data_IF_488743892217
#
_entry.id   IF_488743892217
#
_cell.length_a   1.000
_cell.length_b   1.000
_cell.length_c   1.000
_cell.angle_alpha   90.00
_cell.angle_beta   90.00
_cell.angle_gamma   90.00
#
_symmetry.space_group_name_H-M   'P 1'
#
loop_
_entity.id
_entity.type
_entity.pdbx_description
1 polymer ?
#
# COMPACT_ATOMS: atom_id res chain seq x y z
N UNK A 1 13.99 33.03 46.92
CA UNK A 1 13.80 32.20 45.53
C UNK A 1 12.68 31.76 45.34
N UNK A 2 11.89 31.64 43.96
CA UNK A 2 10.58 31.77 43.35
C UNK A 2 11.06 30.48 42.46
N UNK A 3 10.97 28.83 42.63
CA UNK A 3 11.46 28.51 41.71
C UNK A 3 10.39 28.39 40.56
N UNK A 4 9.94 28.99 39.51
CA UNK A 4 9.13 28.95 38.83
C UNK A 4 9.38 27.13 38.23
N UNK A 5 8.08 26.59 38.21
CA UNK A 5 7.78 24.94 38.09
C UNK A 5 7.16 25.46 36.71
N UNK A 6 8.04 24.87 35.65
CA UNK A 6 7.47 24.52 34.41
C UNK A 6 6.75 23.51 34.76
N UNK A 7 5.14 24.05 34.18
CA UNK A 7 3.77 22.57 33.71
C UNK A 7 4.26 22.60 32.74
N UNK A 8 5.10 20.75 32.30
CA UNK A 8 5.04 19.98 31.19
C UNK A 8 3.79 20.17 30.80
N UNK A 9 2.86 20.20 29.92
CA UNK A 9 2.20 19.83 29.43
C UNK A 9 2.09 18.14 29.32
N UNK A 10 1.67 17.26 29.76
CA UNK A 10 1.11 15.89 29.45
C UNK A 10 0.38 15.39 28.70
N UNK A 11 -1.15 16.33 28.37
CA UNK A 11 -1.92 15.79 28.26
C UNK A 11 -2.47 15.70 26.72
N UNK A 12 -2.29 14.40 26.24
CA UNK A 12 -2.53 14.21 24.72
C UNK A 12 -3.94 14.02 24.31
N UNK A 13 -4.11 14.72 23.24
CA UNK A 13 -4.72 14.78 22.27
C UNK A 13 -6.01 13.96 22.79
N UNK A 14 -7.00 14.24 21.93
CA UNK A 14 -8.17 12.94 22.14
C UNK A 14 -8.14 12.51 20.77
N UNK A 15 -8.22 11.13 21.26
CA UNK A 15 -8.27 9.71 19.60
C UNK A 15 -8.80 10.35 18.36
N UNK A 16 -8.38 10.14 17.35
CA UNK A 16 -8.91 10.51 16.14
C UNK A 16 -10.20 9.98 15.72
N UNK A 17 -11.63 10.04 15.22
CA UNK A 17 -12.48 9.39 15.05
C UNK A 17 -12.74 10.00 13.76
N UNK A 18 -14.01 9.08 12.97
CA UNK A 18 -14.03 8.97 11.90
C UNK A 18 -13.25 8.68 10.71
N UNK A 19 -12.26 7.98 11.19
CA UNK A 19 -11.47 7.84 10.02
C UNK A 19 -12.28 6.61 9.03
N UNK A 20 -12.23 7.36 7.75
CA UNK A 20 -12.43 6.36 6.43
C UNK A 20 -11.59 6.23 5.60
N UNK A 21 -11.23 5.20 4.64
CA UNK A 21 -10.74 4.97 3.44
C UNK A 21 -11.41 4.40 2.16
N UNK A 22 -11.28 5.66 1.42
CA UNK A 22 -11.80 4.77 -0.37
C UNK A 22 -10.55 5.36 -1.47
N UNK A 23 -11.23 4.32 -2.30
CA UNK A 23 -10.45 4.30 -3.43
C UNK A 23 -10.53 5.88 -4.49
N UNK A 24 -10.12 6.64 -4.60
CA UNK A 24 -10.28 7.47 -5.73
C UNK A 24 -8.97 8.26 -6.07
N UNK A 25 -9.07 8.68 -7.49
CA UNK A 25 -8.08 9.29 -8.43
C UNK A 25 -6.81 8.50 -8.86
N UNK A 26 -6.71 7.22 -8.32
CA UNK A 26 -6.08 6.16 -8.37
C UNK A 26 -5.22 6.11 -7.18
N UNK A 27 -5.57 6.69 -6.09
CA UNK A 27 -5.03 6.37 -5.20
C UNK A 27 -5.97 6.21 -3.69
N UNK A 28 -5.52 5.38 -2.72
CA UNK A 28 -6.12 5.51 -1.03
C UNK A 28 -6.30 6.96 -0.69
N UNK A 29 -7.17 7.11 -0.74
CA UNK A 29 -8.00 8.44 -0.14
C UNK A 29 -8.52 8.26 1.54
N UNK A 30 -7.55 8.97 2.49
CA UNK A 30 -7.90 8.88 4.15
C UNK A 30 -8.43 9.95 4.18
N UNK A 31 -9.79 10.03 5.30
CA UNK A 31 -9.82 11.16 5.86
C UNK A 31 -11.02 11.07 6.95
N UNK A 32 -10.86 11.91 7.82
CA UNK A 32 -11.13 11.42 9.39
C UNK A 32 -11.48 12.85 10.26
N UNK A 33 -12.17 13.07 11.10
CA UNK A 33 -12.48 14.63 11.87
C UNK A 33 -11.04 14.77 12.17
N UNK A 34 -11.36 16.14 12.24
CA UNK A 34 -10.21 16.97 12.69
C UNK A 34 -10.30 17.13 14.03
N UNK A 35 -8.96 17.36 14.98
CA UNK A 35 -8.88 17.51 16.55
C UNK A 35 -9.40 18.34 17.05
N UNK A 36 -10.01 18.30 18.12
CA UNK A 36 -10.06 19.77 18.65
C UNK A 36 -9.20 20.58 19.76
N UNK A 37 -8.19 19.93 19.74
CA UNK A 37 -6.85 19.93 20.82
C UNK A 37 -6.34 21.08 20.38
N UNK A 38 -6.78 22.53 21.61
CA UNK A 38 -5.92 24.08 21.53
C UNK A 38 -4.39 23.65 20.82
N UNK A 39 -3.35 22.76 21.39
CA UNK A 39 -2.25 22.90 20.69
C UNK A 39 -1.90 21.30 19.81
N UNK A 40 -2.91 21.02 18.85
CA UNK A 40 -2.80 20.13 18.05
C UNK A 40 -1.51 20.93 17.23
N UNK A 41 -0.99 20.17 16.39
CA UNK A 41 0.23 19.93 15.80
C UNK A 41 0.00 19.07 14.54
N UNK A 42 -0.21 17.69 14.44
CA UNK A 42 -0.48 16.94 13.57
C UNK A 42 -0.52 15.54 13.50
N UNK A 43 -1.08 15.14 12.92
CA UNK A 43 -1.50 13.52 12.52
C UNK A 43 -0.26 12.45 12.24
N UNK A 44 -0.35 11.40 12.20
CA UNK A 44 0.24 10.54 11.91
C UNK A 44 -0.16 9.44 11.51
N UNK A 45 0.43 8.75 10.56
CA UNK A 45 -0.95 7.79 9.49
C UNK A 45 -0.01 6.56 9.71
N UNK A 46 -0.61 5.35 10.17
CA UNK A 46 -0.15 3.97 10.32
C UNK A 46 -0.69 3.39 8.92
N UNK A 47 0.22 2.31 8.42
CA UNK A 47 -0.03 1.33 7.52
C UNK A 47 0.22 0.19 7.32
N UNK A 48 -0.81 -1.16 7.20
CA UNK A 48 -0.31 -2.47 7.09
C UNK A 48 -1.23 -2.88 6.09
N UNK A 49 -0.22 -4.40 5.70
CA UNK A 49 -1.78 -5.39 4.68
C UNK A 49 -1.52 -6.47 5.78
N UNK A 50 -1.39 -6.31 7.16
CA UNK A 50 -1.62 -7.51 8.21
C UNK A 50 -3.00 -6.74 9.37
N UNK A 51 -3.96 -7.35 9.31
CA UNK A 51 -5.30 -6.93 10.59
C UNK A 51 -4.48 -7.09 11.80
N UNK A 52 -4.86 -6.19 12.31
CA UNK A 52 -4.50 -6.04 14.02
C UNK A 52 -3.37 -5.65 13.63
N UNK A 53 -2.56 -5.19 12.93
CA UNK A 53 -1.28 -4.93 13.06
C UNK A 53 -1.37 -3.69 13.97
N UNK A 54 0.07 -3.75 15.21
CA UNK A 54 0.77 -2.60 16.37
C UNK A 54 1.00 -1.76 15.62
N UNK A 55 0.65 -0.31 15.63
CA UNK A 55 1.23 0.59 15.29
C UNK A 55 3.01 0.71 15.52
N UNK A 56 3.82 1.11 15.03
CA UNK A 56 5.35 1.61 14.89
C UNK A 56 5.03 2.39 14.37
N UNK A 57 7.38 3.29 14.43
CA UNK A 57 7.68 3.55 13.61
C UNK A 57 8.11 3.10 12.32
N UNK A 58 7.85 1.53 12.10
CA UNK A 58 8.35 0.51 10.74
C UNK A 58 6.71 1.01 9.74
N UNK A 59 5.51 1.44 10.75
CA UNK A 59 4.12 1.02 9.77
C UNK A 59 4.02 2.44 9.71
N UNK A 60 4.47 3.44 10.10
CA UNK A 60 4.27 4.75 10.12
C UNK A 60 4.81 5.13 8.64
N UNK A 61 3.62 5.85 7.74
CA UNK A 61 3.96 6.18 6.29
C UNK A 61 3.77 7.97 6.02
N UNK A 62 3.61 8.57 6.83
CA UNK A 62 3.90 9.92 7.07
C UNK A 62 2.89 10.81 8.42
N UNK A 63 2.99 11.84 7.91
CA UNK A 63 2.99 12.92 9.20
C UNK A 63 1.69 13.88 8.13
N UNK A 64 0.45 14.60 8.70
CA UNK A 64 0.01 15.41 8.08
C UNK A 64 -1.10 16.97 9.07
N UNK A 65 -1.02 17.52 8.76
CA UNK A 65 -1.65 18.80 9.36
C UNK A 65 -2.96 18.59 9.03
N UNK A 66 -3.49 18.53 7.93
CA UNK A 66 -4.98 18.14 7.59
C UNK A 66 -5.37 16.71 7.95
N UNK A 67 -6.85 16.82 7.99
CA UNK A 67 -7.41 15.55 8.34
C UNK A 67 -7.65 14.66 7.54
N UNK A 68 -6.72 14.49 6.48
CA UNK A 68 -6.86 13.70 5.49
C UNK A 68 -5.08 12.81 4.62
N UNK A 69 -5.42 11.84 4.08
CA UNK A 69 -3.71 11.57 3.39
C UNK A 69 -4.25 10.61 2.75
N UNK A 70 -3.24 10.98 1.50
CA UNK A 70 -3.13 10.23 0.27
C UNK A 70 -2.23 8.97 0.48
N UNK A 71 -2.88 7.96 0.24
CA UNK A 71 -1.37 6.77 -0.14
C UNK A 71 -1.70 6.49 -1.52
N UNK A 72 -0.48 6.21 -2.31
CA UNK A 72 -0.30 5.43 -3.57
C UNK A 72 -0.01 4.06 -3.08
N UNK A 73 -1.03 2.79 -3.22
CA UNK A 73 -0.57 1.24 -3.16
C UNK A 73 -0.47 1.14 -4.51
N UNK A 74 0.69 0.04 -4.28
CA UNK A 74 1.22 -0.74 -5.43
C UNK A 74 0.81 -2.28 -5.45
N UNK A 75 0.21 -2.62 -4.10
CA UNK A 75 -0.04 -3.95 -4.13
C UNK A 75 -1.45 -4.59 -4.02
N UNK A 76 -1.67 -5.59 -4.37
CA UNK A 76 -3.00 -5.86 -4.30
C UNK A 76 -3.42 -6.56 -2.88
N UNK A 77 -4.63 -6.22 -2.61
CA UNK A 77 -5.31 -7.35 -1.15
C UNK A 77 -5.82 -6.41 -0.16
N UNK A 78 -5.89 -6.49 0.51
CA UNK A 78 -6.16 -5.90 2.06
C UNK A 78 -5.56 -5.00 2.77
N UNK A 79 -5.63 -3.69 2.91
CA UNK A 79 -4.94 -2.47 3.55
C UNK A 79 -5.48 -1.71 4.72
N UNK A 80 -4.65 -2.19 5.96
CA UNK A 80 -5.42 -1.72 6.84
C UNK A 80 -4.31 0.28 7.26
N UNK A 81 -5.60 0.53 7.75
CA UNK A 81 -4.84 2.28 8.57
C UNK A 81 -5.36 2.69 10.11
N UNK A 82 -4.27 3.36 10.30
CA UNK A 82 -4.64 3.59 11.78
C UNK A 82 -4.01 5.06 11.53
N UNK A 83 -4.54 6.25 12.06
CA UNK A 83 -4.32 7.39 12.64
C UNK A 83 -4.10 7.48 14.02
N UNK A 84 -3.27 8.66 14.12
CA UNK A 84 -3.07 9.03 16.06
C UNK A 84 -3.18 11.09 15.55
N UNK A 85 -3.54 11.20 16.38
CA UNK A 85 -3.39 12.77 16.76
C UNK A 85 -1.99 13.48 17.21
N UNK A 86 -1.13 14.34 17.39
CA UNK A 86 0.01 14.85 18.16
C UNK A 86 -0.08 16.73 18.47
N UNK A 87 0.24 16.48 19.90
CA UNK A 87 0.26 18.14 20.04
C UNK A 87 1.72 18.82 19.98
N UNK A 88 1.70 20.16 20.23
CA UNK A 88 3.24 20.83 20.04
C UNK A 88 4.18 20.00 21.07
N UNK A 89 3.62 19.73 21.91
CA UNK A 89 4.92 19.25 22.99
C UNK A 89 4.76 17.40 22.60
N UNK A 90 4.83 17.16 21.37
CA UNK A 90 4.80 15.63 21.42
C UNK A 90 3.88 14.32 21.99
N UNK A 91 3.41 15.14 22.91
CA UNK A 91 2.02 13.76 23.24
C UNK A 91 1.29 13.34 22.27
N UNK A 92 1.79 12.10 21.96
CA UNK A 92 0.61 11.21 20.68
C UNK A 92 -0.76 10.62 21.90
N UNK A 93 -1.95 10.72 20.83
CA UNK A 93 -3.32 10.03 20.96
C UNK A 93 -3.48 8.61 21.34
N UNK A 94 -4.43 8.20 22.19
CA UNK A 94 -4.92 6.83 21.39
C UNK A 94 -5.10 6.56 19.95
N UNK A 95 -4.44 5.37 19.26
CA UNK A 95 -4.72 5.10 17.99
C UNK A 95 -6.33 4.72 17.67
N UNK A 96 -6.62 5.27 16.43
CA UNK A 96 -8.01 5.35 16.00
C UNK A 96 -8.53 4.12 16.00
N UNK A 97 -9.78 3.85 15.64
CA UNK A 97 -10.35 2.37 14.87
C UNK A 97 -9.73 2.10 13.88
N UNK A 98 -9.21 1.31 13.63
CA UNK A 98 -8.58 0.37 11.80
C UNK A 98 -9.71 0.56 11.09
N UNK A 99 -9.12 1.13 9.88
CA UNK A 99 -10.22 1.08 8.40
C UNK A 99 -9.27 0.43 7.76
N UNK A 100 -10.09 -0.46 6.93
CA UNK A 100 -9.04 -1.12 5.86
C UNK A 100 -10.16 -1.18 4.16
N UNK A 101 -9.54 -1.08 3.26
CA UNK A 101 -9.58 -1.12 1.86
C UNK A 101 -9.12 -2.72 1.23
N UNK A 102 -10.05 -3.05 0.56
CA UNK A 102 -9.42 -4.14 -0.57
C UNK A 102 -9.56 -3.48 -1.75
N UNK A 103 -8.01 -4.26 -2.11
CA UNK A 103 -7.76 -3.38 -3.95
C UNK A 103 -7.69 -4.88 -4.53
N UNK A 104 -8.72 -5.26 -5.01
CA UNK A 104 -9.05 -6.56 -6.32
C UNK A 104 -8.40 -6.58 -7.55
N UNK A 105 -7.58 -5.19 -7.69
CA UNK A 105 -6.87 -4.89 -9.14
C UNK A 105 -6.13 -3.55 -8.69
N UNK A 106 -5.22 -3.50 -9.34
CA UNK A 106 -4.00 -1.84 -9.76
C UNK A 106 -4.85 -1.01 -10.32
N UNK A 107 -5.79 -1.28 -11.14
CA UNK A 107 -6.90 -0.57 -12.34
C UNK A 107 -7.52 0.28 -11.38
N UNK A 108 -7.74 -0.20 -9.82
CA UNK A 108 -8.65 0.37 -9.31
C UNK A 108 -8.07 2.01 -8.49
N UNK A 109 -6.83 1.67 -8.56
CA UNK A 109 -5.63 2.67 -8.19
C UNK A 109 -5.01 3.75 -8.85
N UNK A 110 -4.73 2.96 -9.83
CA UNK A 110 -3.99 3.71 -10.68
C UNK A 110 -4.41 3.63 -12.20
N UNK A 111 -5.49 3.62 -12.55
CA UNK A 111 -6.30 3.54 -13.56
C UNK A 111 -5.70 2.30 -14.88
N UNK A 112 -5.89 2.49 -15.81
CA UNK A 112 -5.54 1.60 -16.78
C UNK A 112 -4.06 2.11 -17.23
N UNK A 113 -3.15 0.83 -17.49
CA UNK A 113 -1.85 1.30 -17.60
C UNK A 113 -1.62 1.67 -18.87
N UNK A 114 -0.63 3.10 -19.63
CA UNK A 114 -0.81 3.93 -20.57
C UNK A 114 0.37 3.33 -21.64
N UNK A 115 0.74 1.86 -20.89
CA UNK A 115 1.80 2.06 -22.36
C UNK A 115 1.90 0.16 -22.01
N UNK A 116 2.15 -0.44 -22.85
CA UNK A 116 2.70 -2.20 -22.59
C UNK A 116 3.74 -2.43 -22.25
N UNK A 117 4.19 -2.76 -21.52
CA UNK A 117 5.22 -3.12 -20.10
C UNK A 117 5.27 -4.61 -19.93
N UNK A 118 6.39 -4.73 -19.74
CA UNK A 118 7.20 -6.51 -19.30
C UNK A 118 8.22 -5.91 -18.18
N UNK A 119 7.70 -6.41 -17.17
CA UNK A 119 8.50 -5.93 -16.11
C UNK A 119 10.03 -6.68 -15.08
N UNK A 120 10.84 -6.49 -14.90
CA UNK A 120 11.65 -7.31 -14.09
C UNK A 120 10.82 -8.55 -13.43
N UNK A 121 11.68 -10.16 -13.52
CA UNK A 121 10.59 -10.93 -12.58
C UNK A 121 11.21 -10.12 -10.59
N UNK A 122 10.38 -11.03 -10.08
CA UNK A 122 10.93 -10.55 -8.74
C UNK A 122 10.44 -11.70 -8.11
N UNK A 123 10.79 -12.11 -6.91
CA UNK A 123 12.29 -12.00 -6.56
C UNK A 123 13.54 -12.29 -7.62
N UNK A 124 14.13 -11.74 -7.68
CA UNK A 124 15.49 -12.23 -8.90
C UNK A 124 16.82 -11.96 -8.04
N UNK A 125 17.91 -13.38 -7.66
CA UNK A 125 17.46 -14.28 -7.80
C UNK A 125 16.05 -15.13 -7.44
N UNK A 126 15.43 -16.15 -7.71
CA UNK A 126 14.05 -16.60 -7.05
C UNK A 126 14.49 -17.81 -6.26
N UNK A 127 13.48 -18.35 -5.37
CA UNK A 127 13.67 -19.96 -5.33
C UNK A 127 12.68 -20.16 -3.56
N UNK A 128 11.59 -20.71 -4.53
CA UNK A 128 11.40 -21.37 -5.49
C UNK A 128 10.61 -21.02 -7.03
N UNK A 129 10.00 -19.47 -6.58
CA UNK A 129 9.42 -19.05 -7.45
C UNK A 129 9.38 -17.38 -7.33
N UNK A 130 9.55 -17.23 -8.71
CA UNK A 130 9.33 -15.46 -9.11
C UNK A 130 8.13 -15.13 -9.75
N UNK A 131 7.68 -13.77 -9.67
CA UNK A 131 6.46 -13.18 -10.01
C UNK A 131 6.71 -12.55 -11.14
N UNK A 132 6.08 -12.45 -12.49
CA UNK A 132 6.39 -11.65 -13.55
C UNK A 132 4.84 -10.63 -13.71
N UNK A 133 5.44 -9.68 -13.69
CA UNK A 133 4.22 -8.71 -13.91
C UNK A 133 4.51 -7.53 -15.38
N UNK A 134 3.37 -7.72 -15.87
CA UNK A 134 3.33 -7.19 -17.47
C UNK A 134 2.03 -6.34 -17.34
N UNK A 135 1.70 -5.20 -18.51
CA UNK A 135 1.21 -3.87 -18.08
C UNK A 135 0.28 -4.03 -19.61
N UNK A 136 -1.23 -4.05 -20.08
CA UNK A 136 -1.64 -3.97 -21.12
C UNK A 136 -2.65 -2.81 -20.89
N UNK A 137 -2.85 -1.73 -21.58
CA UNK A 137 -3.05 -0.30 -21.59
C UNK A 137 -4.83 -0.85 -22.53
N UNK A 138 -4.29 -1.90 -23.34
CA UNK A 138 -5.40 -2.50 -23.93
C UNK A 138 -6.33 -3.74 -24.07
N UNK A 139 -7.25 -4.08 -24.16
CA UNK A 139 -7.64 -5.78 -24.15
C UNK A 139 -6.77 -6.26 -25.52
N UNK A 140 -5.70 -7.53 -25.20
CA UNK A 140 -4.67 -8.38 -25.95
C UNK A 140 -4.65 -8.86 -26.04
N UNK A 141 -4.17 -9.54 -27.40
CA UNK A 141 -3.65 -10.95 -27.43
C UNK A 141 -2.31 -11.14 -26.74
N UNK A 142 -1.88 -11.45 -25.63
CA UNK A 142 -0.66 -12.05 -25.00
C UNK A 142 -0.29 -13.48 -25.15
N UNK A 143 1.05 -13.89 -25.15
CA UNK A 143 1.98 -15.01 -25.61
C UNK A 143 3.25 -14.81 -24.42
N UNK A 144 3.28 -15.00 -23.15
CA UNK A 144 4.49 -15.28 -22.72
C UNK A 144 5.00 -16.35 -21.85
N UNK A 145 6.19 -15.99 -23.07
CA UNK A 145 6.95 -17.64 -23.22
C UNK A 145 8.48 -17.33 -21.95
N UNK A 146 8.88 -18.31 -21.57
CA UNK A 146 10.12 -18.54 -21.05
C UNK A 146 11.07 -19.58 -21.94
N UNK A 147 12.20 -18.77 -22.02
CA UNK A 147 13.10 -19.48 -23.12
C UNK A 147 14.68 -19.54 -21.93
N UNK A 148 15.46 -20.67 -22.52
CA UNK A 148 16.83 -20.94 -21.73
C UNK A 148 17.75 -20.28 -22.41
N UNK A 149 18.88 -19.97 -21.82
CA UNK A 149 19.88 -19.50 -22.24
C UNK A 149 20.28 -19.74 -24.02
N UNK A 150 19.44 -20.98 -24.07
CA UNK A 150 20.19 -21.04 -25.93
C UNK A 150 19.16 -20.78 -26.36
N UNK A 151 18.04 -20.14 -26.04
CA UNK A 151 16.86 -19.81 -26.72
C UNK A 151 15.69 -20.85 -26.97
N UNK A 152 15.90 -21.67 -26.19
CA UNK A 152 14.75 -22.99 -26.46
C UNK A 152 13.51 -22.58 -25.31
N UNK A 153 12.10 -23.40 -25.72
CA UNK A 153 11.55 -23.05 -24.97
C UNK A 153 11.48 -23.47 -23.83
N UNK A 154 10.92 -22.95 -22.33
CA UNK A 154 10.85 -24.08 -21.70
C UNK A 154 9.67 -24.28 -20.88
N UNK A 155 8.83 -22.96 -20.89
CA UNK A 155 7.29 -23.20 -21.05
C UNK A 155 6.72 -21.96 -21.17
N UNK A 156 5.05 -22.35 -21.80
CA UNK A 156 4.82 -20.94 -22.28
C UNK A 156 3.81 -20.59 -20.65
N UNK A 157 3.80 -19.71 -20.27
CA UNK A 157 3.11 -19.12 -18.75
C UNK A 157 1.23 -18.73 -19.14
N UNK A 158 1.68 -17.92 -20.39
CA UNK A 158 0.11 -17.44 -20.36
C UNK A 158 0.27 -17.75 -22.10
N UNK A 159 -1.00 -17.89 -22.73
CA UNK A 159 -1.69 -17.68 -23.95
C UNK A 159 -3.20 -17.76 -24.27
N UNK A 160 -3.50 -16.40 -24.99
CA UNK A 160 -4.75 -16.30 -25.04
C UNK A 160 -5.17 -14.75 -24.87
N UNK A 161 -6.65 -13.93 -24.98
CA UNK A 161 -6.87 -12.94 -24.76
C UNK A 161 -6.96 -12.38 -23.48
N UNK A 162 -6.07 -11.50 -23.11
CA UNK A 162 -5.93 -10.63 -21.89
C UNK A 162 -7.24 -9.72 -21.75
N UNK A 163 -7.64 -8.75 -21.16
CA UNK A 163 -8.05 -7.60 -20.51
C UNK A 163 -7.32 -6.26 -20.53
N UNK A 164 -7.31 -5.16 -20.79
CA UNK A 164 -6.40 -4.20 -20.34
C UNK A 164 -6.66 -4.06 -18.51
N UNK A 165 -5.46 -3.96 -17.86
CA UNK A 165 -4.47 -3.90 -16.55
C UNK A 165 -3.85 -3.78 -16.32
N UNK A 166 -3.13 -4.53 -15.49
CA UNK A 166 -1.88 -4.78 -14.66
C UNK A 166 -1.96 -6.20 -14.30
N UNK A 167 -1.36 -7.03 -14.73
CA UNK A 167 -1.14 -8.93 -14.71
C UNK A 167 0.15 -8.57 -13.90
N UNK A 168 -0.36 -10.22 -13.46
CA UNK A 168 0.90 -10.73 -12.72
C UNK A 168 0.82 -12.02 -12.42
N UNK A 169 1.83 -13.35 -12.80
CA UNK A 169 2.02 -14.82 -13.45
C UNK A 169 3.29 -14.93 -12.65
N UNK A 170 3.00 -15.89 -11.75
CA UNK A 170 4.08 -16.69 -10.65
C UNK A 170 4.71 -17.78 -11.64
N UNK A 171 5.93 -17.90 -11.90
CA UNK A 171 6.47 -19.50 -11.94
C UNK A 171 7.63 -19.92 -11.45
N UNK A 172 7.53 -20.78 -11.22
CA UNK A 172 8.06 -21.96 -10.18
C UNK A 172 9.48 -22.69 -10.62
N UNK A 173 9.98 -22.07 -11.60
CA UNK A 173 10.64 -22.80 -12.44
C UNK A 173 10.73 -24.04 -13.05
N UNK A 174 9.75 -24.50 -12.74
CA UNK A 174 9.64 -25.78 -13.94
C UNK A 174 9.16 -25.40 -15.07
N UNK A 175 9.49 -26.91 -15.89
CA UNK A 175 8.94 -26.64 -17.62
C UNK A 175 7.85 -27.30 -17.68
N UNK A 176 7.61 -27.37 -19.20
CA UNK A 176 5.96 -27.49 -19.15
C UNK A 176 5.65 -29.10 -18.91
N UNK A 177 6.64 -30.05 -18.02
CA UNK A 177 6.75 -31.52 -18.14
C UNK A 177 7.29 -31.44 -16.78
N UNK A 178 7.11 -30.49 -16.32
CA UNK A 178 7.41 -30.79 -14.05
C UNK A 178 8.90 -30.90 -13.45
N UNK A 179 9.56 -30.49 -15.06
CA UNK A 179 10.79 -30.91 -14.12
C UNK A 179 11.87 -29.65 -14.25
#
# INVERSE_FOLDING_TARGET
EHESGYSVDNIAPMMVTGLNAEVADGMVMLSWSHSEANDFSHYMVYYSTVADFIPSEETMIGTHSLPSFEHNVEEMGDHYYVVSAVDIHENESEYSEAVNVTLLSLVDVHGLPETFALHQNYPNPFNPSTTIRYDLPEASNVSLIIYDMMGREVTTLMSGQVDAGYHFIQWDGTNSIGS
#
